data_IF_920590660539
#
_entry.id   IF_920590660539
#
_cell.length_a   1.000
_cell.length_b   1.000
_cell.length_c   1.000
_cell.angle_alpha   90.00
_cell.angle_beta   90.00
_cell.angle_gamma   90.00
#
_symmetry.space_group_name_H-M   'P 1'
#
loop_
_entity.id
_entity.type
_entity.pdbx_description
1 polymer ?
#
# COMPACT_ATOMS: atom_id res chain seq x y z
N UNK A 1 2.46 -13.87 -3.82
CA UNK A 1 1.20 -13.12 -3.40
C UNK A 1 0.99 -12.61 -2.27
N UNK A 2 1.28 -11.26 -2.57
CA UNK A 2 1.85 -9.92 -1.35
C UNK A 2 0.14 -10.17 -0.56
N UNK A 3 0.35 -9.96 0.91
CA UNK A 3 -0.27 -9.27 1.80
C UNK A 3 -0.65 -8.18 2.23
N UNK A 4 -1.40 -7.32 2.56
CA UNK A 4 -2.22 -6.34 3.01
C UNK A 4 -2.80 -5.74 4.28
N UNK A 5 -1.61 -5.20 5.04
CA UNK A 5 -1.22 -5.10 6.21
C UNK A 5 -1.92 -3.39 6.84
N UNK A 6 -2.55 -3.31 7.99
CA UNK A 6 -3.00 -2.12 8.33
C UNK A 6 -2.07 -1.78 9.63
N UNK A 7 -0.93 -0.85 9.54
CA UNK A 7 0.07 -0.79 10.69
C UNK A 7 -0.72 -0.65 12.02
N UNK A 8 -2.00 0.56 11.96
CA UNK A 8 -3.04 0.34 12.94
C UNK A 8 -4.29 0.57 12.64
N UNK A 9 -5.65 0.60 13.46
CA UNK A 9 -6.56 0.93 13.20
C UNK A 9 -6.83 2.64 12.86
N UNK A 10 -7.40 2.89 11.26
CA UNK A 10 -7.48 4.16 10.77
C UNK A 10 -8.90 4.54 10.99
N UNK A 11 -9.36 4.46 12.12
CA UNK A 11 -10.49 4.95 12.64
C UNK A 11 -11.71 5.97 11.95
N UNK A 12 -10.45 7.12 11.56
CA UNK A 12 -11.21 7.99 10.99
C UNK A 12 -11.38 7.91 9.39
N UNK A 13 -11.15 6.88 8.75
CA UNK A 13 -11.37 6.87 7.41
C UNK A 13 -12.66 5.58 6.91
N UNK A 14 -13.91 6.32 6.32
CA UNK A 14 -14.50 5.36 6.16
C UNK A 14 -14.22 3.78 5.59
N UNK A 15 -15.17 3.01 6.11
CA UNK A 15 -15.06 1.97 5.66
C UNK A 15 -15.03 1.35 4.34
N UNK A 16 -15.63 1.17 3.50
CA UNK A 16 -15.99 1.43 2.21
C UNK A 16 -14.42 1.92 1.66
N UNK A 17 -13.27 3.02 1.74
CA UNK A 17 -12.49 4.33 1.42
C UNK A 17 -11.50 2.77 2.02
N UNK A 18 -11.79 2.23 2.68
CA UNK A 18 -11.04 0.97 3.38
C UNK A 18 -11.34 -0.36 2.59
N UNK A 19 -11.89 -0.47 2.19
CA UNK A 19 -12.15 -1.74 1.24
C UNK A 19 -11.64 -1.57 0.32
N UNK A 20 -12.03 -0.21 -0.68
CA UNK A 20 -11.42 -0.20 -1.91
C UNK A 20 -9.78 -0.24 -1.87
N UNK A 21 -9.53 0.38 -0.53
CA UNK A 21 -7.94 0.84 -0.24
C UNK A 21 -7.41 -0.59 -0.69
N UNK A 22 -7.78 -1.74 0.12
CA UNK A 22 -7.11 -2.72 -0.08
C UNK A 22 -7.69 -3.55 -0.75
N UNK A 23 -8.33 -3.53 -1.60
CA UNK A 23 -8.64 -3.71 -2.86
C UNK A 23 -7.55 -3.44 -4.28
N UNK A 24 -7.39 -1.91 -4.40
CA UNK A 24 -6.28 -1.74 -4.83
C UNK A 24 -4.86 -1.98 -4.71
N UNK A 25 -4.51 -1.74 -3.34
CA UNK A 25 -3.39 -2.45 -2.71
C UNK A 25 -3.08 -4.08 -3.16
N UNK A 26 -4.38 -4.80 -3.22
CA UNK A 26 -3.93 -6.50 -3.37
C UNK A 26 -3.92 -6.41 -4.98
N UNK A 27 -4.29 -5.37 -6.13
CA UNK A 27 -3.66 -5.56 -7.57
C UNK A 27 -2.77 -4.95 -7.15
N UNK A 28 -2.08 -3.69 -6.84
CA UNK A 28 -0.40 -3.64 -6.71
C UNK A 28 0.43 -4.51 -6.42
N UNK A 29 -0.34 -5.59 -5.58
CA UNK A 29 0.01 -6.88 -4.79
C UNK A 29 0.34 -7.98 -5.53
N UNK A 30 -0.59 -8.02 -6.78
CA UNK A 30 -0.75 -8.88 -7.84
C UNK A 30 0.27 -8.52 -8.67
N UNK A 31 0.68 -6.81 -9.17
CA UNK A 31 1.36 -6.73 -9.84
C UNK A 31 2.81 -7.21 -9.76
N UNK A 32 3.04 -6.39 -8.60
CA UNK A 32 4.38 -6.48 -7.81
C UNK A 32 5.10 -8.06 -7.86
N UNK A 33 3.85 -8.78 -7.86
CA UNK A 33 4.00 -10.62 -8.06
C UNK A 33 4.58 -10.65 -8.97
N UNK A 34 4.81 -10.08 -10.42
CA UNK A 34 5.09 -10.70 -11.64
C UNK A 34 7.05 -10.37 -12.11
N UNK A 35 6.98 -9.20 -11.22
CA UNK A 35 8.36 -8.55 -11.17
C UNK A 35 9.39 -9.63 -11.26
N UNK A 36 10.85 -9.74 -11.55
CA UNK A 36 11.89 -10.91 -11.47
C UNK A 36 12.12 -10.32 -9.81
N UNK A 37 12.92 -11.61 -9.34
CA UNK A 37 13.34 -11.52 -8.21
C UNK A 37 14.50 -10.61 -7.90
N UNK A 38 15.31 -10.79 -8.70
CA UNK A 38 16.71 -9.90 -9.27
C UNK A 38 16.43 -8.52 -10.03
N UNK A 39 15.12 -8.37 -9.95
CA UNK A 39 14.99 -6.60 -10.35
C UNK A 39 15.53 -5.43 -9.44
N UNK A 40 16.35 -4.21 -9.95
CA UNK A 40 16.80 -2.97 -9.37
C UNK A 40 15.59 -2.71 -8.74
N UNK A 41 14.57 -2.54 -9.58
CA UNK A 41 13.21 -1.94 -8.70
C UNK A 41 13.04 -1.99 -7.45
N UNK A 42 13.40 -3.43 -6.66
CA UNK A 42 12.78 -3.60 -5.42
C UNK A 42 13.66 -2.89 -4.72
N UNK A 43 15.04 -2.41 -4.60
CA UNK A 43 15.65 -1.21 -4.40
C UNK A 43 14.53 0.10 -3.85
N UNK A 44 15.03 0.12 -5.07
CA UNK A 44 14.10 1.71 -5.17
C UNK A 44 12.52 1.40 -4.25
N UNK A 45 11.89 0.57 -4.24
CA UNK A 45 10.52 0.18 -3.84
C UNK A 45 10.63 0.04 -2.39
N UNK A 46 11.98 -0.48 -1.89
CA UNK A 46 12.13 -0.60 -0.53
C UNK A 46 12.44 0.78 0.36
N UNK A 47 13.52 1.37 -0.29
CA UNK A 47 13.77 2.82 0.01
C UNK A 47 12.93 4.18 -0.26
N UNK A 48 11.82 3.73 -0.92
CA UNK A 48 10.42 4.90 -0.89
C UNK A 48 9.49 4.65 -0.43
N UNK A 49 8.96 5.30 0.15
CA UNK A 49 7.40 5.58 0.77
C UNK A 49 6.62 5.76 -0.24
N UNK A 50 5.63 5.21 -0.59
CA UNK A 50 4.58 5.31 -1.32
C UNK A 50 3.41 5.58 -1.17
N UNK A 51 2.62 6.70 -2.27
CA UNK A 51 1.17 7.02 -2.30
C UNK A 51 0.45 6.46 -2.67
N UNK A 52 -1.06 6.61 -2.35
CA UNK A 52 -2.04 6.18 -2.72
C UNK A 52 -2.95 7.07 -2.39
N UNK A 53 -3.80 7.80 -3.48
CA UNK A 53 -4.91 9.13 -2.88
C UNK A 53 -6.38 8.26 -3.64
N UNK A 54 -7.00 8.29 -2.57
CA UNK A 54 -8.26 7.93 -2.61
C UNK A 54 -9.77 8.33 -1.94
N UNK A 55 -10.26 9.00 -2.74
CA UNK A 55 -11.61 9.93 -2.29
C UNK A 55 -11.16 11.03 -1.02
N UNK A 56 -10.35 11.45 -1.05
CA UNK A 56 -9.63 12.72 -0.26
C UNK A 56 -8.96 12.35 0.41
N UNK A 57 -8.75 11.54 0.82
CA UNK A 57 -7.92 10.32 1.84
C UNK A 57 -6.22 10.59 1.04
N UNK A 58 -5.31 10.26 1.26
CA UNK A 58 -3.61 10.10 1.20
C UNK A 58 -3.44 9.10 2.20
N UNK A 59 -2.88 7.60 2.02
CA UNK A 59 -2.21 6.54 2.32
C UNK A 59 -0.60 6.54 1.98
N UNK A 60 -0.26 6.00 3.00
CA UNK A 60 0.97 6.23 2.74
C UNK A 60 1.94 4.55 3.17
N UNK A 61 2.22 4.06 2.25
CA UNK A 61 2.75 2.42 2.35
C UNK A 61 4.03 1.93 2.03
N UNK A 62 4.59 1.27 2.25
CA UNK A 62 5.75 0.32 2.23
C UNK A 62 5.52 -1.23 1.70
N UNK A 63 6.49 -1.04 0.67
CA UNK A 63 6.32 -2.74 0.53
C UNK A 63 7.50 -3.42 1.03
N UNK A 64 6.94 -4.53 1.96
CA UNK A 64 8.27 -5.44 1.92
C UNK A 64 8.17 -6.53 0.99
N UNK A 65 9.60 -6.89 0.47
CA UNK A 65 9.46 -7.67 -0.54
C UNK A 65 9.96 -8.70 -0.01
N UNK A 66 10.70 -9.08 0.93
CA UNK A 66 11.10 -10.74 1.80
C UNK A 66 10.02 -11.08 2.22
N UNK A 67 9.59 -9.89 3.35
CA UNK A 67 8.01 -10.49 3.71
C UNK A 67 6.69 -10.72 2.84
N UNK A 68 7.11 -10.22 1.18
CA UNK A 68 5.95 -10.26 0.66
C UNK A 68 4.47 -9.29 1.34
N UNK A 69 4.75 -8.29 1.66
CA UNK A 69 3.85 -7.39 1.88
C UNK A 69 4.04 -6.07 2.15
N UNK A 70 2.46 -5.30 2.25
CA UNK A 70 2.08 -4.05 1.55
C UNK A 70 1.78 -3.71 3.22
N UNK A 71 2.43 -3.08 3.94
CA UNK A 71 1.95 -2.04 4.85
C UNK A 71 1.42 -0.65 4.62
N UNK A 72 0.54 -0.39 5.01
CA UNK A 72 -0.08 1.21 5.20
C UNK A 72 0.33 1.72 6.76
N UNK A 73 1.32 2.80 6.66
CA UNK A 73 2.04 3.56 7.96
C UNK A 73 0.99 4.47 8.10
N UNK A 74 0.58 5.02 7.23
CA UNK A 74 -0.23 6.40 7.64
C UNK A 74 -1.59 6.93 6.98
N UNK A 75 -2.74 7.49 7.20
CA UNK A 75 -3.74 7.63 6.49
C UNK A 75 -4.24 9.54 7.05
N UNK A 76 -3.91 9.84 5.57
CA UNK A 76 -4.16 11.50 6.11
C UNK A 76 -5.69 12.24 5.45
N UNK A 77 -6.46 12.48 6.02
CA UNK A 77 -7.63 13.30 4.78
C UNK A 77 -7.04 14.52 4.40
N UNK A 78 -6.75 14.76 3.26
CA UNK A 78 -6.38 16.20 2.31
C UNK A 78 -7.56 16.69 1.88
N UNK A 79 -8.84 15.97 2.16
CA UNK A 79 -10.03 17.13 1.58
C UNK A 79 -9.58 17.59 0.22
N UNK A 80 -10.46 17.83 -0.52
CA UNK A 80 -11.21 18.55 -2.09
C UNK A 80 -11.56 19.51 -2.00
#
# INVERSE_FOLDING_TARGET
MFHVELAKSFKRVPGDVLIELRERLREIGKTLGTLPVGSNLWSSLEASGMILDLEGWRFEYRVDVKARLIMVDAAVFRGK
#
